data_IF_964046500994
#
_entry.id   IF_964046500994
#
_cell.length_a   1.000
_cell.length_b   1.000
_cell.length_c   1.000
_cell.angle_alpha   90.00
_cell.angle_beta   90.00
_cell.angle_gamma   90.00
#
_symmetry.space_group_name_H-M   'P 1'
#
loop_
_entity.id
_entity.type
_entity.pdbx_description
1 polymer ?
#
# COMPACT_ATOMS: atom_id res chain seq x y z
N UNK A 1 -13.11 -0.52 14.54
CA UNK A 1 -11.57 -0.59 14.98
C UNK A 1 -11.33 0.58 15.69
N UNK A 2 -10.71 0.51 17.15
CA UNK A 2 -10.67 1.91 18.33
C UNK A 2 -8.86 2.30 17.13
N UNK A 3 -9.34 3.61 16.71
CA UNK A 3 -8.04 4.03 16.11
C UNK A 3 -6.50 4.01 17.04
N UNK A 4 -5.76 3.67 16.39
CA UNK A 4 -4.35 3.21 16.72
C UNK A 4 -3.55 4.36 16.94
N UNK A 5 -3.15 4.91 18.33
CA UNK A 5 -2.77 6.16 18.06
C UNK A 5 -1.15 5.96 18.38
N UNK A 6 -0.58 4.87 18.92
CA UNK A 6 0.82 4.05 19.02
C UNK A 6 0.83 3.13 18.34
N UNK A 7 2.40 2.52 18.17
CA UNK A 7 2.92 1.24 17.31
C UNK A 7 2.45 0.17 18.51
N UNK A 8 1.42 -0.64 18.28
CA UNK A 8 1.45 -2.13 19.27
C UNK A 8 3.01 -2.95 19.48
N UNK A 9 3.65 -2.33 18.62
CA UNK A 9 5.04 -3.80 18.93
C UNK A 9 6.35 -2.59 19.48
N UNK A 10 6.43 -1.11 19.27
CA UNK A 10 7.49 -0.68 20.06
C UNK A 10 6.94 0.55 20.55
N UNK A 11 5.70 1.03 21.32
CA UNK A 11 5.03 1.75 21.48
C UNK A 11 5.09 3.38 21.38
N UNK A 12 6.06 3.25 20.44
CA UNK A 12 6.11 4.38 19.09
C UNK A 12 5.04 5.21 18.75
N UNK A 13 5.00 6.17 18.93
CA UNK A 13 3.85 7.44 18.46
C UNK A 13 4.15 8.27 16.69
N UNK A 14 5.34 8.06 16.72
CA UNK A 14 6.03 8.86 16.01
C UNK A 14 5.18 9.18 14.28
N UNK A 15 4.77 7.91 13.93
CA UNK A 15 3.88 7.61 12.85
C UNK A 15 4.22 6.23 12.03
N UNK A 16 3.40 6.39 10.82
CA UNK A 16 3.08 5.29 9.97
C UNK A 16 3.53 5.60 8.58
N UNK A 17 4.21 4.90 7.92
CA UNK A 17 4.59 5.03 6.08
C UNK A 17 4.12 4.03 5.25
N UNK A 18 3.24 4.73 4.30
CA UNK A 18 2.81 3.12 3.47
C UNK A 18 4.10 2.81 2.49
N UNK A 19 3.85 1.31 3.05
CA UNK A 19 4.95 0.39 1.88
C UNK A 19 4.09 -0.68 1.43
N UNK A 20 4.24 -0.13 0.16
CA UNK A 20 3.28 -1.13 -1.14
C UNK A 20 5.23 -1.78 -2.24
N UNK A 21 3.79 -2.60 -2.74
CA UNK A 21 4.70 -3.18 -4.38
C UNK A 21 3.22 -3.57 -5.62
N UNK A 22 4.38 -3.02 -6.08
CA UNK A 22 3.73 -3.34 -7.39
C UNK A 22 4.21 -4.10 -8.91
N UNK A 23 3.41 -4.99 -8.40
CA UNK A 23 3.53 -6.21 -9.54
C UNK A 23 2.75 -6.27 -10.65
N UNK A 24 3.07 -6.34 -11.89
CA UNK A 24 2.41 -7.09 -13.29
C UNK A 24 3.54 -7.03 -14.36
N UNK A 25 2.26 -6.68 -15.46
CA UNK A 25 2.92 -6.81 -17.02
C UNK A 25 2.71 -5.80 -18.14
N UNK A 26 3.28 -4.77 -18.96
CA UNK A 26 2.53 -4.07 -19.91
C UNK A 26 3.75 -4.24 -20.97
N UNK A 27 2.16 -4.26 -22.09
CA UNK A 27 2.29 -5.34 -23.47
C UNK A 27 2.49 -4.26 -24.55
N UNK A 28 3.70 -3.91 -25.12
CA UNK A 28 4.02 -3.22 -26.16
C UNK A 28 3.91 -4.32 -27.15
N UNK A 29 3.46 -3.04 -28.22
CA UNK A 29 4.03 -3.92 -30.06
C UNK A 29 5.42 -3.92 -30.45
N UNK A 30 5.88 -4.26 -31.48
CA UNK A 30 7.43 -3.97 -31.50
C UNK A 30 7.62 -2.87 -32.29
N UNK A 31 6.62 -2.41 -32.76
CA UNK A 31 6.49 -1.03 -33.09
C UNK A 31 6.76 -0.27 -32.19
N UNK A 32 7.15 -0.35 -30.87
CA UNK A 32 6.97 0.41 -28.96
C UNK A 32 6.22 1.04 -28.81
N UNK A 33 4.57 0.75 -29.65
CA UNK A 33 3.36 1.21 -29.04
C UNK A 33 2.98 0.42 -27.95
N UNK A 34 2.11 0.99 -27.06
CA UNK A 34 0.80 0.29 -25.95
C UNK A 34 0.29 -0.84 -26.50
N UNK A 35 -0.17 -1.75 -26.23
CA UNK A 35 -0.84 -2.84 -26.78
C UNK A 35 -2.25 -2.55 -26.40
N UNK A 36 -2.67 -1.59 -26.00
CA UNK A 36 -4.26 -1.40 -25.05
C UNK A 36 -4.83 -2.48 -24.35
N UNK A 37 -3.59 -3.29 -24.17
CA UNK A 37 -4.55 -4.68 -23.22
C UNK A 37 -4.51 -3.73 -21.86
N UNK A 38 -5.60 -3.25 -21.23
CA UNK A 38 -6.17 -2.85 -19.78
C UNK A 38 -4.96 -3.15 -18.71
N UNK A 39 -4.47 -2.25 -18.86
CA UNK A 39 -2.81 -2.00 -18.04
C UNK A 39 -3.45 -2.62 -16.33
N UNK A 40 -4.88 -2.05 -15.77
CA UNK A 40 -4.87 -2.35 -14.36
C UNK A 40 -5.21 -3.61 -14.16
N UNK A 41 -6.06 -4.46 -14.64
CA UNK A 41 -6.85 -5.72 -14.29
C UNK A 41 -5.22 -6.55 -14.00
N UNK A 42 -4.00 -6.25 -14.25
CA UNK A 42 -2.85 -7.54 -14.24
C UNK A 42 -1.82 -6.56 -12.82
N UNK A 43 -1.96 -5.64 -12.18
CA UNK A 43 -1.20 -4.58 -11.18
C UNK A 43 -2.15 -5.47 -10.17
N UNK A 44 -0.93 -6.04 -9.13
CA UNK A 44 -1.07 -6.58 -7.90
C UNK A 44 -0.60 -5.41 -6.78
N UNK A 45 -1.46 -4.44 -6.26
CA UNK A 45 -1.13 -3.74 -5.33
C UNK A 45 -1.09 -4.70 -3.87
N UNK A 46 0.45 -4.58 -3.52
CA UNK A 46 0.36 -4.86 -1.75
C UNK A 46 0.46 -3.75 -0.99
N UNK A 47 -0.11 -3.03 -0.79
CA UNK A 47 -0.51 -1.78 0.23
C UNK A 47 -0.43 -1.82 1.70
N UNK A 48 0.70 -1.41 2.66
CA UNK A 48 0.86 -1.61 4.57
C UNK A 48 0.75 -0.92 5.03
N UNK A 49 0.61 -0.24 5.98
CA UNK A 49 1.04 0.91 7.23
C UNK A 49 2.09 0.57 7.82
N UNK A 50 3.03 0.37 7.83
CA UNK A 50 4.49 0.65 8.85
C UNK A 50 4.99 1.58 9.81
N UNK A 51 4.95 0.82 10.72
CA UNK A 51 5.88 2.01 12.02
C UNK A 51 7.28 2.64 11.42
N UNK A 52 6.86 3.75 11.05
CA UNK A 52 9.00 3.93 11.07
C UNK A 52 9.74 4.11 11.77
N UNK A 53 9.78 3.44 12.96
CA UNK A 53 10.66 3.34 13.95
C UNK A 53 11.01 1.84 13.78
N UNK A 54 10.09 0.95 14.02
CA UNK A 54 10.20 -0.47 14.73
C UNK A 54 10.12 -1.26 12.76
N UNK A 55 9.67 -0.97 11.59
CA UNK A 55 9.61 -1.82 10.45
C UNK A 55 8.33 -3.13 10.84
N UNK A 56 7.64 -2.49 11.70
CA UNK A 56 6.56 -3.56 11.93
C UNK A 56 5.09 -2.99 10.87
N UNK A 57 4.46 -3.95 10.32
CA UNK A 57 3.11 -3.83 9.60
C UNK A 57 2.27 -4.01 10.80
N UNK A 58 1.76 -2.89 10.49
CA UNK A 58 0.52 -2.29 11.67
C UNK A 58 -1.04 -2.53 11.54
N UNK A 59 -1.50 -2.31 9.69
CA UNK A 59 -2.88 -2.44 9.40
C UNK A 59 -2.38 -2.75 7.79
N UNK A 60 -3.21 -3.03 7.09
CA UNK A 60 -3.61 -3.03 5.34
C UNK A 60 -3.43 -1.62 5.04
N UNK A 61 -3.16 -1.08 3.79
CA UNK A 61 -3.76 0.44 3.66
C UNK A 61 -5.19 0.50 3.61
N UNK A 62 -6.12 -0.39 3.31
CA UNK A 62 -7.63 0.14 3.05
C UNK A 62 -8.09 0.15 4.51
N UNK A 63 -7.50 -0.77 5.42
CA UNK A 63 -7.43 -0.35 6.84
C UNK A 63 -7.52 1.04 7.69
N UNK A 64 -6.43 1.44 6.75
CA UNK A 64 -5.80 2.99 7.45
C UNK A 64 -6.68 4.05 6.73
N UNK A 65 -7.52 3.47 5.37
CA UNK A 65 -7.74 4.75 4.86
C UNK A 65 -9.34 4.60 5.63
N UNK A 66 -10.20 3.63 5.81
CA UNK A 66 -11.54 3.21 6.45
C UNK A 66 -11.51 4.16 7.91
N UNK A 67 -10.41 3.67 9.09
CA UNK A 67 -10.18 4.32 10.24
C UNK A 67 -10.11 5.34 9.84
N UNK A 68 -9.31 5.90 9.32
CA UNK A 68 -8.05 7.36 9.10
C UNK A 68 -8.54 8.48 7.88
N UNK A 69 -8.97 8.14 7.00
CA UNK A 69 -9.71 9.18 5.99
C UNK A 69 -10.93 9.10 5.72
N UNK A 70 -11.86 8.48 5.77
CA UNK A 70 -12.80 8.08 5.40
C UNK A 70 -13.74 7.49 4.12
N UNK A 71 -12.48 7.17 3.35
CA UNK A 71 -12.74 6.38 2.34
C UNK A 71 -13.47 5.36 1.88
#
# INVERSE_FOLDING_TARGET
MKKITKCPYCGSSDGLYNDFNVSGRSFYKFNGKEDGEDITSLYRHNKYMVCVNCRKRIMTYEEFLKNYIGE
#
